data_IF_168367144250
#
_entry.id   IF_168367144250
#
_cell.length_a   1.000
_cell.length_b   1.000
_cell.length_c   1.000
_cell.angle_alpha   90.00
_cell.angle_beta   90.00
_cell.angle_gamma   90.00
#
_symmetry.space_group_name_H-M   'P 1'
#
loop_
_entity.id
_entity.type
_entity.pdbx_description
1 polymer ?
#
# COMPACT_ATOMS: atom_id res chain seq x y z
N UNK A 1 4.70 -37.64 13.89
CA UNK A 1 4.75 -36.04 13.82
C UNK A 1 6.23 -35.80 12.99
N UNK A 2 6.08 -35.48 12.31
CA UNK A 2 6.74 -34.74 10.77
C UNK A 2 6.50 -33.19 11.11
N UNK A 3 7.46 -32.48 12.15
CA UNK A 3 7.40 -31.22 12.06
C UNK A 3 8.39 -30.86 10.59
N UNK A 4 7.13 -30.27 10.16
CA UNK A 4 7.01 -29.43 8.84
C UNK A 4 8.16 -28.32 8.55
N UNK A 5 9.38 -28.69 8.37
CA UNK A 5 10.76 -27.58 8.74
C UNK A 5 10.61 -27.01 7.63
N UNK A 6 9.55 -26.03 7.56
CA UNK A 6 9.16 -24.93 6.46
C UNK A 6 10.45 -24.29 5.98
N UNK A 7 10.71 -23.54 4.82
CA UNK A 7 12.15 -23.16 4.54
C UNK A 7 12.65 -21.86 5.54
N UNK A 8 13.50 -21.95 5.91
CA UNK A 8 14.04 -20.63 6.56
C UNK A 8 14.05 -19.41 6.10
N UNK A 9 13.38 -18.78 6.43
CA UNK A 9 13.22 -17.07 5.56
C UNK A 9 13.92 -16.05 6.61
N UNK A 10 14.82 -15.23 5.54
CA UNK A 10 15.08 -13.74 7.13
C UNK A 10 14.02 -13.21 7.85
N UNK A 11 12.88 -13.21 6.91
CA UNK A 11 12.05 -12.83 7.95
C UNK A 11 11.49 -13.37 9.24
N UNK A 12 11.83 -14.29 9.16
CA UNK A 12 11.24 -15.60 10.19
C UNK A 12 12.98 -15.70 11.54
N UNK A 13 14.06 -14.97 10.93
CA UNK A 13 15.09 -14.97 11.63
C UNK A 13 15.25 -13.04 12.57
N UNK A 14 14.35 -12.40 11.55
CA UNK A 14 14.91 -10.82 11.84
C UNK A 14 13.14 -10.59 13.22
N UNK A 15 13.89 -9.59 14.32
CA UNK A 15 12.31 -9.22 14.83
C UNK A 15 11.84 -8.68 14.85
N UNK A 16 11.02 -8.20 14.64
CA UNK A 16 10.10 -7.48 14.40
C UNK A 16 10.39 -5.95 15.09
N UNK A 17 10.66 -5.88 16.28
CA UNK A 17 11.67 -5.14 16.83
C UNK A 17 12.99 -4.10 15.75
N UNK A 18 13.16 -4.93 15.40
CA UNK A 18 14.34 -4.56 14.75
C UNK A 18 14.03 -3.44 13.36
N UNK A 19 13.12 -3.57 12.76
CA UNK A 19 12.13 -2.58 11.80
C UNK A 19 11.60 -2.04 12.88
N UNK A 20 11.11 -1.56 13.59
CA UNK A 20 10.32 -0.61 14.62
C UNK A 20 11.64 0.12 15.28
N UNK A 21 12.66 -0.12 15.08
CA UNK A 21 13.98 0.41 15.74
C UNK A 21 14.52 1.22 14.81
N UNK A 22 14.88 0.79 13.63
CA UNK A 22 15.05 1.17 12.32
C UNK A 22 14.08 2.48 12.05
N UNK A 23 12.34 2.34 11.85
CA UNK A 23 11.91 3.47 11.94
C UNK A 23 11.90 4.43 12.61
N UNK A 24 11.91 4.04 13.90
CA UNK A 24 12.69 5.32 15.32
C UNK A 24 13.79 6.15 14.17
N UNK A 25 15.29 5.89 14.08
CA UNK A 25 16.13 5.97 13.96
C UNK A 25 15.72 6.63 12.91
N UNK A 26 15.25 6.55 11.97
CA UNK A 26 15.06 7.14 10.59
C UNK A 26 14.21 8.48 10.84
N UNK A 27 12.92 8.18 11.60
CA UNK A 27 12.08 9.25 12.19
C UNK A 27 12.74 10.77 12.91
N UNK A 28 13.61 9.97 13.87
CA UNK A 28 14.46 11.13 14.83
C UNK A 28 15.59 11.64 14.25
N UNK A 29 16.28 11.30 13.27
CA UNK A 29 17.36 12.14 12.50
C UNK A 29 16.84 12.75 11.33
N UNK A 30 17.73 14.25 11.16
CA UNK A 30 17.51 15.29 10.38
C UNK A 30 18.57 14.76 9.15
N UNK A 31 17.80 15.21 7.83
CA UNK A 31 18.39 14.75 6.58
C UNK A 31 18.33 13.78 5.84
N UNK A 32 17.84 13.94 4.73
CA UNK A 32 17.58 12.09 3.88
C UNK A 32 18.79 11.63 3.70
N UNK A 33 20.37 12.05 3.53
CA UNK A 33 21.39 10.88 2.81
C UNK A 33 21.52 10.54 4.36
N UNK A 34 21.14 10.79 5.90
CA UNK A 34 22.04 10.63 6.82
C UNK A 34 20.53 9.24 7.05
N UNK A 35 19.22 9.74 6.66
CA UNK A 35 18.30 8.83 6.94
C UNK A 35 18.22 7.22 5.81
N UNK A 36 18.71 7.22 4.77
CA UNK A 36 19.32 6.52 3.87
C UNK A 36 20.17 5.42 3.82
N UNK A 37 21.35 6.07 4.55
CA UNK A 37 22.47 5.36 5.57
C UNK A 37 22.02 4.25 6.14
N UNK A 38 21.30 4.84 7.62
CA UNK A 38 20.66 3.88 8.31
C UNK A 38 19.67 3.10 7.72
N UNK A 39 18.75 3.64 6.98
CA UNK A 39 18.08 1.93 6.28
C UNK A 39 19.11 1.06 5.14
N UNK A 40 20.28 2.21 4.79
CA UNK A 40 21.27 1.18 4.00
C UNK A 40 21.52 -0.14 4.30
N UNK A 41 22.19 0.37 5.91
CA UNK A 41 22.64 -0.25 6.81
C UNK A 41 21.45 -1.97 7.08
N UNK A 42 20.28 -1.49 7.71
CA UNK A 42 19.36 -2.92 7.98
C UNK A 42 19.15 -3.61 6.43
N UNK A 43 19.12 -2.81 5.14
CA UNK A 43 19.00 -3.81 3.72
C UNK A 43 20.01 -4.54 3.33
N UNK A 44 21.46 -3.85 4.18
CA UNK A 44 22.64 -4.56 3.85
C UNK A 44 22.90 -6.06 4.88
N UNK A 45 22.33 -5.44 6.03
CA UNK A 45 22.15 -7.03 6.95
C UNK A 45 21.48 -8.21 6.75
N UNK A 46 20.35 -7.34 5.60
CA UNK A 46 19.11 -8.59 5.44
C UNK A 46 19.65 -9.46 4.74
N UNK A 47 20.64 -9.05 3.10
CA UNK A 47 21.11 -9.26 2.12
C UNK A 47 22.20 -10.29 3.00
N UNK A 48 22.91 -9.69 3.84
CA UNK A 48 23.78 -10.71 4.59
C UNK A 48 23.67 -11.62 4.65
N UNK A 49 22.14 -12.02 5.60
CA UNK A 49 21.38 -12.86 6.57
C UNK A 49 20.88 -13.57 5.21
N UNK A 50 20.36 -13.25 4.52
CA UNK A 50 19.70 -14.11 2.92
C UNK A 50 20.85 -14.54 2.26
N UNK A 51 21.99 -14.48 2.01
CA UNK A 51 22.98 -15.27 2.14
C UNK A 51 23.61 -16.12 2.81
N UNK A 52 24.10 -15.92 4.13
CA UNK A 52 23.88 -16.78 5.18
C UNK A 52 22.76 -18.27 5.00
N UNK A 53 21.21 -17.83 4.69
CA UNK A 53 20.80 -18.69 5.25
C UNK A 53 20.72 -19.81 3.59
N UNK A 54 20.57 -18.94 2.29
CA UNK A 54 20.33 -19.69 0.82
C UNK A 54 21.39 -20.00 0.08
N UNK A 55 22.58 -19.19 0.50
CA UNK A 55 24.01 -19.02 -0.20
C UNK A 55 23.15 -18.61 -1.79
N UNK A 56 23.90 -19.31 -2.88
CA UNK A 56 23.36 -19.44 -3.89
C UNK A 56 21.99 -20.19 -4.79
N UNK A 57 21.24 -21.05 -3.47
CA UNK A 57 19.83 -21.92 -3.60
C UNK A 57 18.96 -20.70 -4.28
N UNK A 58 17.75 -21.78 -5.34
CA UNK A 58 17.17 -20.64 -6.21
C UNK A 58 16.17 -20.75 -5.18
N UNK A 59 15.72 -19.29 -4.75
CA UNK A 59 14.51 -19.28 -3.48
C UNK A 59 13.77 -18.21 -3.70
N UNK A 60 12.51 -18.06 -3.76
CA UNK A 60 11.34 -16.94 -3.61
C UNK A 60 11.38 -16.23 -2.17
N UNK A 61 12.64 -16.14 -1.21
CA UNK A 61 12.50 -15.78 -0.01
C UNK A 61 13.26 -14.15 -0.22
N UNK A 62 12.98 -13.12 -0.38
CA UNK A 62 13.34 -11.84 -0.66
C UNK A 62 13.26 -10.93 0.42
N UNK A 63 13.30 -9.53 0.09
CA UNK A 63 13.28 -8.16 0.96
C UNK A 63 11.70 -8.03 1.20
N UNK A 64 10.75 -8.78 0.73
CA UNK A 64 9.16 -8.58 0.51
C UNK A 64 8.61 -8.12 1.74
N UNK A 65 9.11 -9.02 2.94
CA UNK A 65 8.27 -8.98 4.06
C UNK A 65 8.61 -7.82 4.67
N UNK A 66 9.66 -7.08 4.85
CA UNK A 66 10.53 -5.61 5.12
C UNK A 66 9.84 -4.72 4.73
N UNK A 67 9.93 -4.81 2.66
CA UNK A 67 9.49 -3.62 2.33
C UNK A 67 7.85 -3.54 2.08
N UNK A 68 7.07 -4.39 2.79
CA UNK A 68 5.51 -4.36 2.50
C UNK A 68 4.99 -3.48 3.82
N UNK A 69 6.01 -3.37 4.99
CA UNK A 69 5.71 -2.76 6.22
C UNK A 69 6.84 -0.90 5.82
N UNK A 70 7.63 -1.27 5.57
CA UNK A 70 8.19 -0.02 4.81
C UNK A 70 7.24 0.77 3.90
N UNK A 71 6.73 0.02 2.80
CA UNK A 71 5.95 1.14 2.30
C UNK A 71 3.93 0.32 2.03
N UNK A 72 3.32 0.30 2.73
CA UNK A 72 2.74 -0.33 3.31
C UNK A 72 1.06 0.39 2.46
N UNK A 73 1.41 1.33 1.91
CA UNK A 73 0.52 2.12 0.66
C UNK A 73 0.34 1.84 -0.42
N UNK A 74 1.71 1.34 -0.81
CA UNK A 74 1.83 0.00 -1.90
C UNK A 74 1.81 -1.32 -1.94
N UNK A 75 1.23 -1.63 -0.32
CA UNK A 75 0.64 -3.55 -0.48
C UNK A 75 -0.42 -3.41 -1.11
N UNK A 76 -0.64 -4.24 -2.09
CA UNK A 76 -1.40 -4.56 -3.25
C UNK A 76 -1.91 -6.03 -3.06
N UNK A 77 -1.32 -6.86 -2.29
CA UNK A 77 -1.16 -8.27 -2.11
C UNK A 77 -2.24 -8.47 -0.88
N UNK A 78 -1.90 -7.57 0.66
CA UNK A 78 -2.82 -7.47 1.31
C UNK A 78 -4.01 -7.17 1.13
N UNK A 79 -4.95 -7.22 1.56
CA UNK A 79 -6.57 -7.03 1.25
C UNK A 79 -7.12 -6.07 2.32
N UNK A 80 -7.77 -4.87 2.52
CA UNK A 80 -7.84 -3.95 3.22
C UNK A 80 -7.81 -4.48 4.50
N UNK A 81 -8.03 -3.95 5.49
CA UNK A 81 -7.99 -4.18 7.20
C UNK A 81 -9.08 -4.00 7.64
N UNK A 82 -10.38 -3.01 6.75
CA UNK A 82 -11.18 -2.25 7.19
C UNK A 82 -11.48 -1.60 8.50
N UNK A 83 -10.57 -1.48 8.82
CA UNK A 83 -10.23 -0.49 10.08
C UNK A 83 -9.63 0.33 10.21
N UNK A 84 -10.35 1.67 10.58
CA UNK A 84 -10.06 2.83 10.82
C UNK A 84 -9.62 3.55 12.51
N UNK A 85 -9.02 4.38 12.89
CA UNK A 85 -9.02 4.56 14.35
C UNK A 85 -9.59 4.28 15.48
N UNK A 86 -11.16 5.02 15.30
CA UNK A 86 -12.27 4.48 15.81
C UNK A 86 -12.42 2.89 16.39
N UNK A 87 -12.19 2.09 14.91
CA UNK A 87 -12.22 0.56 15.17
C UNK A 87 -11.02 -0.02 16.05
N UNK A 88 -10.25 0.57 15.47
CA UNK A 88 -9.14 0.02 16.59
C UNK A 88 -8.81 0.79 17.89
N UNK A 89 -9.06 2.20 18.14
CA UNK A 89 -9.20 2.54 19.71
C UNK A 89 -9.89 1.39 20.34
N UNK A 90 -11.13 1.14 20.05
CA UNK A 90 -12.13 -0.16 20.68
C UNK A 90 -10.92 -1.38 20.86
N UNK A 91 -10.48 -1.88 20.06
CA UNK A 91 -10.24 -3.17 20.27
C UNK A 91 -9.12 -3.05 20.85
N UNK A 92 -8.10 -1.81 21.39
CA UNK A 92 -7.14 -1.66 21.90
C UNK A 92 -8.01 -1.24 23.55
N UNK A 93 -8.35 -1.04 23.95
CA UNK A 93 -9.60 -1.09 25.09
C UNK A 93 -10.30 -2.12 25.23
N UNK A 94 -10.62 -2.96 24.63
CA UNK A 94 -11.36 -3.98 24.93
C UNK A 94 -9.96 -5.18 25.09
N UNK A 95 -8.89 -5.46 24.40
CA UNK A 95 -7.90 -6.61 24.10
C UNK A 95 -6.91 -6.47 25.63
N UNK A 96 -7.09 -4.75 25.88
CA UNK A 96 -5.68 -4.48 26.72
C UNK A 96 -6.78 -4.21 28.18
N UNK A 97 -8.01 -4.65 27.98
CA UNK A 97 -9.13 -4.57 29.52
C UNK A 97 -8.35 -3.31 29.74
N UNK A 98 -8.58 -2.06 29.31
CA UNK A 98 -8.67 -0.49 29.79
C UNK A 98 -9.63 -0.19 29.97
N UNK A 99 -9.94 0.35 31.44
CA UNK A 99 -11.63 0.92 31.83
C UNK A 99 -12.53 1.79 30.57
N UNK A 100 -13.84 1.23 30.35
CA UNK A 100 -13.97 2.23 29.39
C UNK A 100 -14.41 3.69 29.51
N UNK A 101 -14.32 4.05 31.07
CA UNK A 101 -14.62 5.47 31.86
C UNK A 101 -13.51 5.91 31.64
N UNK A 102 -11.89 5.43 31.46
CA UNK A 102 -10.95 5.81 32.14
C UNK A 102 -10.83 6.74 31.26
N UNK A 103 -9.41 7.99 31.78
CA UNK A 103 -8.83 8.69 30.65
C UNK A 103 -8.68 8.13 29.29
N UNK A 104 -7.75 7.05 29.76
CA UNK A 104 -6.73 6.61 28.15
C UNK A 104 -7.78 6.26 27.08
N UNK A 105 -8.74 5.28 27.69
CA UNK A 105 -10.12 4.77 27.11
C UNK A 105 -10.59 6.66 25.93
N UNK A 106 -10.46 7.57 26.92
CA UNK A 106 -11.45 8.82 26.19
C UNK A 106 -10.24 9.19 24.98
N UNK A 107 -9.11 8.83 25.85
CA UNK A 107 -8.26 9.90 24.73
C UNK A 107 -7.95 8.77 23.50
N UNK A 108 -8.08 7.44 23.47
CA UNK A 108 -7.91 6.88 22.31
C UNK A 108 -9.10 7.48 21.32
N UNK A 109 -10.07 7.18 22.11
CA UNK A 109 -11.67 7.34 21.00
C UNK A 109 -11.70 8.73 20.46
N UNK A 110 -11.38 9.71 21.35
CA UNK A 110 -11.15 10.94 20.86
C UNK A 110 -9.39 11.30 20.73
N UNK A 111 -8.68 10.95 20.22
CA UNK A 111 -7.65 11.44 19.67
C UNK A 111 -7.18 12.45 18.91
N UNK A 112 -8.42 13.27 18.29
CA UNK A 112 -8.00 14.62 17.34
C UNK A 112 -8.61 15.70 18.70
N UNK A 113 -9.37 15.21 19.92
CA UNK A 113 -9.37 16.72 20.43
C UNK A 113 -8.76 17.12 21.21
N UNK A 114 -8.46 18.52 21.08
CA UNK A 114 -7.34 19.38 21.87
C UNK A 114 -7.30 19.02 23.14
N UNK A 115 -6.68 18.81 23.57
CA UNK A 115 -6.32 18.61 25.05
C UNK A 115 -5.23 19.52 24.91
N UNK A 116 -5.32 20.12 26.35
CA UNK A 116 -4.51 21.49 26.64
C UNK A 116 -2.78 21.10 26.71
N UNK A 117 -2.12 19.97 26.52
CA UNK A 117 -1.25 19.33 27.25
C UNK A 117 -0.40 18.03 25.96
N UNK A 118 -0.90 18.06 25.20
CA UNK A 118 -0.45 17.12 24.60
C UNK A 118 -0.03 17.71 22.64
N UNK A 119 1.28 17.87 22.31
CA UNK A 119 1.95 18.31 21.39
C UNK A 119 1.12 18.09 19.94
N UNK A 120 0.86 16.17 20.68
CA UNK A 120 0.57 14.98 19.24
C UNK A 120 -0.92 14.99 19.04
N UNK A 121 -1.68 15.97 19.94
CA UNK A 121 -3.55 15.79 19.39
C UNK A 121 -3.20 15.49 17.76
N UNK A 122 -4.07 14.73 17.25
CA UNK A 122 -4.07 14.12 16.18
C UNK A 122 -3.80 12.62 15.62
N UNK A 123 -2.58 12.65 15.92
CA UNK A 123 -1.52 11.40 15.16
C UNK A 123 -2.48 10.40 16.26
N UNK A 124 -3.24 9.55 15.92
CA UNK A 124 -3.34 8.49 17.07
C UNK A 124 -2.63 7.14 17.23
N UNK A 125 -1.62 7.24 16.43
CA UNK A 125 -0.64 6.13 16.27
C UNK A 125 0.39 7.09 17.88
N UNK A 126 0.77 8.46 17.93
CA UNK A 126 1.45 8.63 19.42
C UNK A 126 0.53 8.67 20.37
N UNK A 127 -0.66 8.95 20.17
CA UNK A 127 -1.79 8.86 21.39
C UNK A 127 -1.90 7.61 21.90
N UNK A 128 -2.02 6.52 21.45
CA UNK A 128 -1.94 4.81 21.64
C UNK A 128 -1.02 5.14 22.11
N UNK A 129 0.17 5.09 21.65
CA UNK A 129 1.68 5.12 22.42
C UNK A 129 1.98 5.71 23.60
N UNK A 130 1.31 6.48 24.05
CA UNK A 130 1.98 7.62 25.27
C UNK A 130 0.58 6.72 25.98
N UNK A 131 -0.64 6.19 26.03
CA UNK A 131 -1.53 5.27 26.59
C UNK A 131 -0.97 3.93 26.99
N UNK A 132 0.05 3.44 26.24
CA UNK A 132 0.56 2.03 26.11
C UNK A 132 2.12 1.98 26.97
N UNK A 133 2.73 2.88 26.82
CA UNK A 133 4.11 2.90 27.25
C UNK A 133 4.21 2.50 28.76
N UNK A 134 3.25 2.32 29.86
CA UNK A 134 3.32 2.01 30.92
C UNK A 134 2.81 0.52 31.13
N UNK A 135 1.85 -0.03 29.89
CA UNK A 135 0.93 -1.30 30.26
C UNK A 135 1.90 -2.59 29.22
N UNK A 136 2.96 -2.12 28.30
CA UNK A 136 2.84 -2.84 27.34
C UNK A 136 4.39 -3.40 27.75
N UNK A 137 5.19 -4.57 27.27
CA UNK A 137 6.56 -5.32 27.71
C UNK A 137 7.74 -4.08 26.95
N UNK A 138 8.93 -4.03 27.47
CA UNK A 138 10.34 -3.26 27.05
C UNK A 138 10.19 -3.68 25.63
N UNK A 139 10.13 -4.88 25.16
CA UNK A 139 10.73 -5.47 23.80
C UNK A 139 9.42 -6.42 23.30
N UNK A 140 9.44 -6.69 22.58
CA UNK A 140 8.56 -7.58 21.44
C UNK A 140 9.00 -8.89 21.33
N UNK A 141 8.00 -9.98 21.29
CA UNK A 141 8.59 -11.55 21.06
C UNK A 141 8.44 -11.76 19.23
N UNK A 142 7.45 -10.98 18.64
CA UNK A 142 7.54 -11.25 17.25
C UNK A 142 8.71 -11.58 16.10
N UNK A 143 8.88 -11.73 15.57
CA UNK A 143 9.58 -11.46 14.09
C UNK A 143 8.21 -11.02 12.87
N UNK A 144 9.42 -10.47 12.19
CA UNK A 144 8.82 -9.80 10.84
C UNK A 144 7.63 -10.83 10.37
N UNK A 145 7.86 -12.29 10.18
CA UNK A 145 7.28 -12.84 9.14
C UNK A 145 5.73 -13.41 10.14
N UNK A 146 6.26 -13.04 11.54
CA UNK A 146 5.06 -13.74 12.15
C UNK A 146 3.67 -12.39 12.43
N UNK A 147 4.44 -11.29 12.34
CA UNK A 147 4.05 -10.08 12.26
C UNK A 147 2.92 -9.51 11.01
N UNK A 148 3.53 -10.31 9.60
CA UNK A 148 3.16 -10.18 8.37
C UNK A 148 1.82 -11.07 8.60
N UNK A 149 2.21 -12.48 8.90
CA UNK A 149 1.12 -13.55 9.01
C UNK A 149 -0.06 -13.41 9.99
N UNK A 150 0.52 -12.77 11.04
CA UNK A 150 -1.00 -11.84 11.67
C UNK A 150 -1.75 -10.97 10.78
N UNK A 151 -1.21 -10.46 10.67
CA UNK A 151 -1.90 -8.44 9.68
C UNK A 151 -2.64 -9.25 8.57
N UNK A 152 -2.27 -10.72 7.87
CA UNK A 152 -2.66 -11.45 6.75
C UNK A 152 -4.14 -12.09 7.40
N UNK A 153 -3.97 -12.46 8.36
CA UNK A 153 -5.36 -12.71 8.85
C UNK A 153 -6.03 -12.07 9.51
N UNK A 154 -5.88 -10.47 9.81
CA UNK A 154 -6.50 -9.66 10.41
C UNK A 154 -7.35 -8.77 8.85
N UNK A 155 -6.43 -9.48 8.13
CA UNK A 155 -6.90 -8.98 6.58
C UNK A 155 -8.08 -9.70 5.97
N UNK A 156 -7.86 -10.70 5.86
CA UNK A 156 -8.21 -12.07 5.45
C UNK A 156 -9.89 -12.24 6.19
N UNK A 157 -9.64 -12.25 7.69
CA UNK A 157 -10.44 -12.04 8.72
C UNK A 157 -11.85 -10.63 8.56
N UNK A 158 -11.40 -9.73 8.15
CA UNK A 158 -12.09 -8.56 7.53
C UNK A 158 -12.72 -9.22 6.13
N UNK A 159 -11.84 -9.40 5.23
CA UNK A 159 -12.52 -9.44 3.79
C UNK A 159 -13.49 -10.50 4.09
N UNK A 160 -13.61 -11.87 5.25
CA UNK A 160 -14.50 -12.78 4.89
C UNK A 160 -15.41 -12.48 5.79
N UNK A 161 -15.36 -11.30 6.98
CA UNK A 161 -16.43 -11.10 7.28
C UNK A 161 -16.13 -12.13 8.93
N UNK A 162 -15.15 -12.00 9.35
CA UNK A 162 -15.06 -13.41 10.49
C UNK A 162 -14.21 -12.40 11.78
N UNK A 163 -15.31 -11.39 12.13
CA UNK A 163 -14.62 -10.44 13.47
C UNK A 163 -14.06 -11.17 14.70
N UNK A 164 -13.95 -12.34 14.73
CA UNK A 164 -13.68 -12.77 15.69
C UNK A 164 -12.24 -13.56 15.57
N UNK A 165 -11.47 -13.92 13.88
CA UNK A 165 -10.19 -14.40 13.43
C UNK A 165 -9.31 -12.67 13.89
N UNK A 166 -10.49 -11.58 13.35
CA UNK A 166 -9.57 -10.11 13.38
C UNK A 166 -9.32 -10.01 14.72
N UNK A 167 -10.07 -10.14 15.52
CA UNK A 167 -10.04 -9.94 17.10
C UNK A 167 -8.98 -10.99 17.48
N UNK A 168 -8.68 -12.31 17.33
CA UNK A 168 -7.59 -12.83 17.78
C UNK A 168 -6.53 -12.33 17.45
N UNK A 169 -6.23 -12.29 15.86
CA UNK A 169 -5.29 -12.14 15.32
C UNK A 169 -4.54 -10.49 15.83
N UNK A 170 -5.41 -9.61 16.16
CA UNK A 170 -4.99 -8.39 16.88
C UNK A 170 -4.62 -8.58 18.20
N UNK A 171 -5.15 -9.30 19.04
CA UNK A 171 -4.83 -9.99 20.43
C UNK A 171 -3.62 -10.54 20.16
N UNK A 172 -2.88 -11.15 19.44
CA UNK A 172 -1.95 -11.32 19.59
C UNK A 172 -0.52 -10.92 19.15
N UNK A 173 -1.03 -9.58 18.35
CA UNK A 173 -0.33 -8.70 17.85
C UNK A 173 0.08 -8.00 19.26
N UNK A 174 -1.35 -7.33 19.65
CA UNK A 174 -0.91 -6.66 20.89
C UNK A 174 -0.22 -6.93 22.40
N UNK A 175 -0.47 -8.35 22.53
CA UNK A 175 -0.06 -9.19 23.49
C UNK A 175 1.77 -9.01 23.64
N UNK A 176 2.23 -9.15 21.95
CA UNK A 176 3.80 -9.88 22.40
C UNK A 176 4.63 -8.31 21.93
N UNK A 177 3.75 -7.11 21.67
CA UNK A 177 4.35 -6.00 20.97
C UNK A 177 4.98 -4.81 22.06
N UNK A 178 5.77 -4.28 22.04
CA UNK A 178 5.98 -3.52 23.06
C UNK A 178 5.32 -1.83 22.49
N UNK A 179 5.43 -0.51 23.62
CA UNK A 179 4.42 0.44 23.12
C UNK A 179 4.95 1.19 21.61
N UNK A 180 6.61 0.86 21.50
CA UNK A 180 7.25 1.46 20.49
C UNK A 180 6.52 0.54 18.78
N UNK A 181 6.47 -0.79 19.13
CA UNK A 181 6.11 -1.44 18.28
C UNK A 181 4.92 -1.49 17.37
N UNK A 182 3.73 -0.91 18.74
CA UNK A 182 2.82 -0.94 18.29
C UNK A 182 2.24 0.44 17.57
N UNK A 183 3.26 1.35 18.06
CA UNK A 183 3.20 3.06 17.08
C UNK A 183 3.45 2.47 15.83
N UNK A 184 4.24 2.11 15.61
CA UNK A 184 4.59 1.67 14.15
C UNK A 184 3.45 0.63 13.20
N UNK A 185 3.04 -0.53 14.54
CA UNK A 185 1.90 -1.57 13.82
C UNK A 185 1.00 -0.72 13.39
N UNK A 186 0.40 0.90 14.15
CA UNK A 186 -0.87 1.39 13.87
C UNK A 186 -0.38 2.12 12.45
N UNK A 187 0.69 2.96 12.36
CA UNK A 187 0.83 3.39 11.28
C UNK A 187 1.26 2.02 9.83
N UNK A 188 1.60 1.09 9.90
CA UNK A 188 1.41 0.17 9.14
C UNK A 188 -0.36 -0.27 8.39
N UNK A 189 -0.87 -0.35 9.03
CA UNK A 189 -2.12 -0.78 9.67
C UNK A 189 -2.94 -0.08 8.76
N UNK A 190 -2.87 1.18 9.52
CA UNK A 190 -3.57 2.42 8.86
C UNK A 190 -3.01 3.05 7.44
N UNK A 191 -1.68 1.77 6.97
CA UNK A 191 -0.97 2.73 5.49
C UNK A 191 -0.39 3.93 5.29
N UNK A 192 0.00 4.66 6.83
CA UNK A 192 0.25 5.81 7.14
C UNK A 192 1.62 5.64 7.94
N UNK A 193 2.77 5.54 7.18
CA UNK A 193 4.12 5.56 7.82
C UNK A 193 4.63 6.59 8.26
N UNK A 194 4.30 7.96 7.99
CA UNK A 194 4.80 9.15 8.65
C UNK A 194 6.39 9.02 8.98
N UNK A 195 7.25 7.91 8.23
CA UNK A 195 8.78 8.39 9.26
C UNK A 195 9.93 9.31 8.48
N UNK A 196 9.21 9.98 7.54
CA UNK A 196 9.62 11.59 7.12
C UNK A 196 11.34 11.12 6.26
N UNK A 197 10.37 9.92 4.92
CA UNK A 197 11.80 9.52 4.25
C UNK A 197 11.12 9.49 2.98
N UNK A 198 10.92 9.96 1.90
CA UNK A 198 10.32 9.74 0.76
C UNK A 198 10.18 8.12 0.24
N UNK A 199 9.26 7.51 -0.28
CA UNK A 199 9.05 6.53 -1.48
C UNK A 199 10.28 6.03 -2.21
N UNK A 200 10.73 6.66 -2.96
CA UNK A 200 11.69 6.92 -3.75
C UNK A 200 12.73 6.84 -2.67
N UNK A 201 13.03 7.05 -2.07
CA UNK A 201 14.31 7.26 -1.38
C UNK A 201 14.42 5.96 -1.00
N UNK A 202 12.99 5.07 -0.27
CA UNK A 202 13.63 3.99 0.51
C UNK A 202 13.69 2.97 -1.03
N UNK A 203 12.95 3.32 -1.93
CA UNK A 203 13.35 2.05 -3.34
C UNK A 203 14.45 2.05 -3.75
N UNK A 204 15.32 3.99 -4.27
CA UNK A 204 16.78 4.01 -4.39
C UNK A 204 17.15 3.08 -3.56
N UNK A 205 17.53 3.07 -2.09
CA UNK A 205 18.17 2.41 -1.22
C UNK A 205 18.41 1.06 -1.33
N UNK A 206 17.07 0.41 -1.67
CA UNK A 206 17.06 -1.08 -2.14
C UNK A 206 17.45 -1.39 -3.35
N UNK A 207 17.33 -0.66 -4.20
CA UNK A 207 17.74 -0.81 -5.61
C UNK A 207 17.75 0.49 -6.47
N UNK A 208 18.36 0.85 -7.67
CA UNK A 208 18.46 2.48 -8.07
C UNK A 208 17.30 2.21 -9.22
N UNK A 209 17.03 0.73 -9.60
CA UNK A 209 15.87 0.71 -10.93
C UNK A 209 14.34 0.52 -10.27
N UNK A 210 14.51 0.10 -8.49
CA UNK A 210 13.25 -0.56 -8.39
C UNK A 210 11.76 0.49 -8.15
N UNK A 211 12.41 2.11 -8.08
CA UNK A 211 10.79 2.65 -8.52
C UNK A 211 10.28 2.24 -10.19
N UNK A 212 11.17 2.49 -11.39
CA UNK A 212 11.00 2.19 -12.41
C UNK A 212 10.60 0.65 -12.16
N UNK A 213 10.64 -0.56 -12.05
CA UNK A 213 9.96 -1.68 -11.98
C UNK A 213 8.79 -1.12 -11.53
N UNK A 214 8.54 -0.48 -10.02
CA UNK A 214 7.50 -0.84 -9.79
C UNK A 214 6.41 0.11 -10.55
N UNK A 215 6.77 1.31 -10.99
CA UNK A 215 5.83 1.73 -11.73
C UNK A 215 5.48 0.93 -13.29
N UNK A 216 5.71 0.28 -13.18
CA UNK A 216 5.18 -0.63 -14.40
C UNK A 216 4.48 -1.81 -14.06
N UNK A 217 4.92 -2.73 -12.92
CA UNK A 217 3.78 -3.33 -12.49
C UNK A 217 2.84 -2.98 -11.45
N UNK A 218 3.49 -2.31 -10.37
CA UNK A 218 2.73 -2.03 -9.49
C UNK A 218 2.64 -2.97 -7.94
N UNK A 219 4.13 -4.23 -8.23
CA UNK A 219 3.73 -5.52 -7.26
C UNK A 219 5.31 -5.08 -6.27
N UNK A 220 4.83 -4.94 -5.25
CA UNK A 220 6.18 -5.12 -4.71
C UNK A 220 7.18 -6.25 -4.11
N UNK A 221 6.27 -7.60 -4.08
CA UNK A 221 6.94 -8.71 -4.01
C UNK A 221 7.63 -8.70 -5.12
N UNK A 222 7.55 -8.83 -6.57
CA UNK A 222 8.08 -8.45 -8.11
C UNK A 222 9.14 -7.99 -7.77
N UNK A 223 9.15 -6.53 -7.37
CA UNK A 223 10.22 -5.55 -7.12
C UNK A 223 11.25 -6.31 -6.21
N UNK A 224 10.89 -6.85 -5.10
CA UNK A 224 11.88 -7.51 -4.16
C UNK A 224 12.67 -9.08 -4.66
N UNK A 225 12.06 -9.55 -5.42
CA UNK A 225 12.31 -10.75 -6.51
C UNK A 225 13.62 -10.43 -7.58
N UNK A 226 12.87 -9.39 -7.95
CA UNK A 226 13.12 -8.98 -9.56
C UNK A 226 14.49 -8.31 -9.39
N UNK A 227 14.76 -7.63 -8.20
CA UNK A 227 16.22 -7.00 -7.76
C UNK A 227 16.83 -6.95 -6.66
N UNK A 228 16.90 -8.67 -6.26
CA UNK A 228 17.28 -8.58 -5.36
C UNK A 228 18.77 -8.38 -4.93
N UNK A 229 19.67 -8.86 -5.90
CA UNK A 229 20.70 -8.04 -6.24
C UNK A 229 21.16 -6.64 -7.05
N UNK A 230 21.50 -6.02 -5.87
CA UNK A 230 21.97 -4.54 -5.87
C UNK A 230 22.78 -4.19 -7.24
N UNK A 231 23.51 -5.26 -7.74
CA UNK A 231 24.64 -4.76 -8.97
C UNK A 231 23.90 -5.02 -10.19
N UNK A 232 22.65 -6.15 -10.32
CA UNK A 232 22.29 -5.95 -11.48
C UNK A 232 21.61 -5.56 -12.19
N UNK A 233 21.65 -3.94 -12.78
CA UNK A 233 20.53 -3.53 -13.77
C UNK A 233 19.19 -4.16 -14.58
N UNK A 234 18.13 -3.34 -14.45
CA UNK A 234 17.08 -4.21 -15.59
C UNK A 234 16.55 -2.86 -16.21
N UNK A 235 17.49 -2.83 -17.33
CA UNK A 235 16.98 -1.67 -18.15
C UNK A 235 16.38 -1.63 -19.08
N UNK A 236 15.07 -3.01 -18.92
CA UNK A 236 13.93 -3.14 -19.72
C UNK A 236 12.38 -3.18 -18.87
N UNK A 237 12.28 -2.12 -18.21
CA UNK A 237 11.03 -2.16 -17.10
C UNK A 237 9.99 -2.13 -18.28
N UNK A 238 9.17 -2.90 -19.12
CA UNK A 238 7.94 -2.50 -20.06
C UNK A 238 6.89 -2.76 -19.35
N UNK A 239 5.54 -1.99 -20.25
CA UNK A 239 4.46 -2.32 -19.52
C UNK A 239 3.80 -3.45 -19.80
N UNK A 240 3.16 -4.81 -19.11
CA UNK A 240 3.32 -5.68 -19.62
C UNK A 240 1.27 -5.75 -19.66
N UNK A 241 0.84 -7.02 -20.45
CA UNK A 241 -0.53 -6.55 -20.50
C UNK A 241 -1.05 -7.32 -19.20
N UNK A 242 -2.52 -7.11 -18.61
CA UNK A 242 -3.17 -7.47 -17.23
C UNK A 242 -2.14 -6.51 -16.36
N UNK A 243 -0.82 -6.29 -16.00
CA UNK A 243 -0.19 -5.61 -15.28
C UNK A 243 -0.99 -4.43 -14.96
N UNK A 244 -0.92 -3.82 -13.82
CA UNK A 244 -1.24 -2.56 -13.46
C UNK A 244 0.02 -1.73 -13.15
N UNK A 245 -0.25 -0.57 -13.33
CA UNK A 245 1.12 0.91 -14.10
C UNK A 245 0.29 1.57 -13.36
N UNK A 246 1.81 2.53 -13.31
CA UNK A 246 1.77 3.93 -12.54
C UNK A 246 1.44 4.98 -13.86
N UNK A 247 0.15 5.40 -14.04
CA UNK A 247 -0.35 6.62 -15.18
C UNK A 247 0.41 7.64 -15.34
N UNK A 248 0.78 8.18 -16.43
CA UNK A 248 2.09 9.41 -16.22
C UNK A 248 0.81 10.30 -16.01
N UNK A 249 1.50 11.40 -15.22
CA UNK A 249 0.89 12.68 -14.50
C UNK A 249 1.42 14.14 -14.94
N UNK A 250 0.52 14.88 -15.03
CA UNK A 250 0.39 16.24 -15.38
C UNK A 250 1.46 17.11 -14.92
N UNK A 251 2.22 17.74 -15.09
CA UNK A 251 2.82 19.01 -14.28
C UNK A 251 2.05 19.97 -14.35
N UNK A 252 1.73 21.02 -13.45
CA UNK A 252 0.71 22.37 -13.52
C UNK A 252 1.64 23.44 -14.36
N UNK A 253 1.44 24.04 -15.03
CA UNK A 253 2.36 25.02 -15.77
C UNK A 253 1.84 26.40 -15.55
N UNK A 254 2.08 27.39 -15.76
CA UNK A 254 2.05 28.86 -16.34
C UNK A 254 1.70 28.54 -17.81
N UNK A 255 0.21 29.49 -18.53
CA UNK A 255 0.48 29.24 -19.61
C UNK A 255 1.51 29.86 -20.92
N UNK A 256 2.13 30.96 -19.68
CA UNK A 256 3.49 31.81 -20.52
C UNK A 256 4.83 30.84 -20.50
N UNK A 257 4.52 29.65 -19.40
CA UNK A 257 6.07 28.52 -19.68
C UNK A 257 5.74 27.69 -20.25
N UNK A 258 3.89 27.27 -21.70
CA UNK A 258 4.31 25.95 -22.07
C UNK A 258 5.19 26.20 -23.10
N UNK A 259 5.22 26.47 -23.77
CA UNK A 259 5.86 26.81 -25.19
C UNK A 259 7.21 26.20 -24.81
N UNK A 260 7.63 27.07 -23.76
CA UNK A 260 9.52 26.51 -23.15
C UNK A 260 9.54 25.40 -22.62
N UNK A 261 8.07 24.36 -21.62
CA UNK A 261 7.96 23.30 -21.74
C UNK A 261 8.06 22.47 -22.74
N UNK A 262 7.41 22.55 -23.66
CA UNK A 262 7.67 21.66 -25.26
C UNK A 262 8.56 22.06 -26.16
N UNK A 263 9.52 22.88 -25.39
CA UNK A 263 10.87 23.40 -26.05
C UNK A 263 10.51 23.70 -27.39
N UNK A 264 9.59 24.70 -27.51
CA UNK A 264 9.20 25.43 -28.70
C UNK A 264 9.05 24.33 -30.42
N UNK A 265 8.80 23.34 -29.49
CA UNK A 265 8.08 22.51 -30.70
C UNK A 265 7.15 22.25 -31.12
N UNK A 266 5.95 21.48 -31.86
CA UNK A 266 4.59 21.28 -31.88
C UNK A 266 4.35 20.36 -30.86
N UNK A 267 3.20 20.84 -30.74
CA UNK A 267 2.27 20.20 -28.76
C UNK A 267 0.51 19.76 -29.40
N UNK A 268 0.11 19.29 -28.65
CA UNK A 268 -1.84 18.66 -28.83
C UNK A 268 -2.05 19.36 -27.46
N UNK A 269 -3.48 19.50 -27.86
CA UNK A 269 -3.90 20.47 -26.75
C UNK A 269 -5.31 19.49 -26.39
N UNK A 270 -5.69 19.13 -25.54
CA UNK A 270 -6.61 18.06 -25.21
C UNK A 270 -7.28 18.65 -23.88
N UNK A 271 -8.60 18.66 -23.87
CA UNK A 271 -9.44 18.60 -23.01
C UNK A 271 -9.49 17.76 -22.18
N UNK A 272 -9.13 18.95 -20.65
CA UNK A 272 -8.53 17.58 -19.42
C UNK A 272 -9.98 17.58 -18.73
N UNK A 273 -10.91 16.22 -19.24
CA UNK A 273 -11.83 15.39 -18.26
C UNK A 273 -11.63 15.60 -17.02
N UNK A 274 -12.59 15.74 -16.45
CA UNK A 274 -13.09 15.56 -15.00
C UNK A 274 -13.89 14.36 -14.78
N UNK A 275 -13.19 13.25 -15.08
CA UNK A 275 -13.70 11.92 -14.61
C UNK A 275 -12.87 11.21 -13.34
N UNK A 276 -12.87 9.88 -13.35
CA UNK A 276 -11.80 8.77 -13.04
C UNK A 276 -10.80 8.29 -13.89
N UNK A 277 -9.85 8.27 -13.48
CA UNK A 277 -9.26 7.86 -14.58
C UNK A 277 -8.60 6.38 -14.22
N UNK A 278 -8.53 5.48 -15.14
CA UNK A 278 -8.50 4.09 -15.19
C UNK A 278 -7.65 3.63 -16.82
N UNK A 279 -6.97 2.49 -16.45
CA UNK A 279 -6.25 2.15 -17.57
C UNK A 279 -7.46 0.49 -17.99
N UNK A 280 -7.74 0.36 -19.08
CA UNK A 280 -8.02 -0.90 -19.85
C UNK A 280 -7.33 -1.81 -20.48
N UNK A 281 -7.08 -2.97 -20.00
CA UNK A 281 -6.14 -4.08 -20.63
C UNK A 281 -7.40 -5.15 -21.46
N UNK A 282 -6.90 -5.14 -22.51
CA UNK A 282 -7.94 -6.47 -23.45
C UNK A 282 -6.73 -7.37 -24.28
N UNK A 283 -7.24 -8.21 -23.94
CA UNK A 283 -6.72 -9.41 -24.96
C UNK A 283 -8.18 -10.61 -25.37
N UNK A 284 -8.32 -10.49 -26.66
CA UNK A 284 -9.11 -11.09 -27.19
C UNK A 284 -10.61 -11.04 -26.48
N UNK A 285 -11.37 -11.82 -25.82
CA UNK A 285 -12.28 -11.42 -24.70
C UNK A 285 -12.19 -10.66 -23.36
N UNK A 286 -11.06 -11.03 -22.89
CA UNK A 286 -10.75 -10.88 -21.69
C UNK A 286 -10.25 -9.27 -21.50
N UNK A 287 -10.62 -8.63 -20.31
CA UNK A 287 -10.78 -7.30 -20.25
C UNK A 287 -10.75 -7.07 -18.88
N UNK A 288 -9.25 -6.09 -18.25
CA UNK A 288 -9.44 -6.01 -16.87
C UNK A 288 -8.75 -4.45 -17.02
N UNK A 289 -9.30 -4.03 -15.81
CA UNK A 289 -9.44 -2.60 -15.45
C UNK A 289 -8.70 -2.26 -14.17
N UNK A 290 -7.87 -1.05 -14.33
CA UNK A 290 -7.29 -0.87 -13.02
C UNK A 290 -7.60 0.91 -13.11
N UNK A 291 -7.52 1.51 -11.66
CA UNK A 291 -7.80 3.02 -11.16
C UNK A 291 -6.49 3.22 -11.39
N UNK A 292 -6.21 4.80 -11.22
CA UNK A 292 -5.06 5.64 -11.10
C UNK A 292 -3.76 4.65 -9.76
N UNK A 293 -4.51 4.50 -8.72
CA UNK A 293 -4.33 3.70 -7.38
C UNK A 293 -3.83 2.41 -7.86
N UNK A 294 -3.61 1.94 -9.11
CA UNK A 294 -3.36 0.63 -9.45
C UNK A 294 -4.09 -0.64 -8.44
N UNK A 295 -5.49 -0.25 -8.31
CA UNK A 295 -6.58 -0.89 -7.57
C UNK A 295 -7.69 -1.64 -8.64
N UNK A 296 -7.57 -3.15 -8.67
CA UNK A 296 -8.45 -3.96 -9.87
C UNK A 296 -9.73 -3.36 -9.77
N UNK A 297 -11.05 -2.81 -10.69
CA UNK A 297 -12.46 -3.00 -10.93
C UNK A 297 -13.00 -3.50 -11.81
N UNK A 298 -12.23 -4.39 -12.13
CA UNK A 298 -12.66 -5.81 -13.29
C UNK A 298 -14.48 -6.65 -12.82
N UNK A 299 -14.22 -6.28 -11.66
CA UNK A 299 -15.46 -7.05 -11.28
C UNK A 299 -16.31 -5.73 -11.17
N UNK A 300 -16.57 -4.97 -11.41
CA UNK A 300 -17.57 -3.52 -11.81
C UNK A 300 -17.67 -3.30 -13.02
N UNK A 301 -16.80 -2.83 -14.26
CA UNK A 301 -16.78 -2.97 -15.03
C UNK A 301 -16.56 -3.76 -16.70
N UNK A 302 -16.36 -4.98 -15.96
CA UNK A 302 -16.85 -6.38 -16.47
C UNK A 302 -15.39 -7.33 -17.20
N UNK A 303 -15.09 -8.16 -16.52
CA UNK A 303 -14.06 -9.52 -17.50
C UNK A 303 -14.65 -9.76 -18.69
N UNK A 304 -15.78 -9.92 -19.07
CA UNK A 304 -16.12 -10.41 -20.23
C UNK A 304 -16.83 -10.14 -21.49
N UNK A 305 -17.14 -10.01 -22.29
CA UNK A 305 -18.54 -8.68 -23.32
C UNK A 305 -19.91 -9.42 -22.54
N UNK A 306 -19.86 -10.27 -21.82
CA UNK A 306 -21.14 -10.70 -21.08
C UNK A 306 -21.77 -10.14 -19.91
N UNK A 307 -20.83 -9.49 -18.96
CA UNK A 307 -21.01 -9.15 -17.53
C UNK A 307 -20.45 -7.45 -17.29
N UNK A 308 -20.84 -7.17 -16.30
CA UNK A 308 -20.04 -5.75 -15.88
C UNK A 308 -20.96 -4.66 -16.27
N UNK A 309 -20.56 -3.40 -16.33
CA UNK A 309 -20.96 -2.11 -16.43
C UNK A 309 -20.77 -1.30 -17.80
N UNK A 310 -19.77 -1.83 -17.58
CA UNK A 310 -19.14 -0.96 -19.41
C UNK A 310 -18.90 -1.84 -20.62
N UNK A 311 -17.91 -3.71 -19.72
CA UNK A 311 -17.40 -4.42 -21.17
C UNK A 311 -18.53 -5.04 -22.11
N UNK A 312 -19.85 -4.85 -21.50
CA UNK A 312 -20.69 -5.51 -22.87
C UNK A 312 -21.12 -4.63 -23.65
N UNK A 313 -21.00 -2.78 -23.71
CA UNK A 313 -21.40 -2.32 -24.54
C UNK A 313 -20.25 -1.60 -25.58
N UNK A 314 -18.62 -2.40 -24.90
CA UNK A 314 -17.49 -1.29 -25.47
C UNK A 314 -16.61 -2.77 -26.43
N UNK A 315 -17.17 -3.64 -25.99
CA UNK A 315 -16.45 -5.21 -26.81
C UNK A 315 -16.79 -5.20 -28.51
N UNK A 316 -17.67 -4.55 -28.63
CA UNK A 316 -18.23 -4.56 -30.78
C UNK A 316 -17.56 -3.04 -30.97
N UNK A 317 -17.04 -2.66 -29.97
CA UNK A 317 -16.61 -1.16 -30.57
C UNK A 317 -14.91 -1.66 -31.37
N UNK A 318 -14.25 -2.52 -30.44
CA UNK A 318 -12.99 -2.93 -31.26
C UNK A 318 -12.78 -3.20 -32.72
N UNK A 319 -11.85 -2.83 -33.47
CA UNK A 319 -11.69 -3.47 -34.69
C UNK A 319 -11.17 -4.73 -34.66
N UNK A 320 -11.95 -5.94 -35.48
CA UNK A 320 -11.71 -7.19 -35.36
C UNK A 320 -10.20 -7.39 -35.53
N UNK A 321 -8.85 -6.56 -36.16
CA UNK A 321 -7.38 -6.77 -36.01
C UNK A 321 -6.83 -6.88 -34.69
N UNK A 322 -7.75 -5.83 -33.42
CA UNK A 322 -7.37 -5.70 -32.48
C UNK A 322 -7.54 -6.89 -31.65
N UNK A 323 -6.03 -7.84 -31.52
CA UNK A 323 -6.53 -8.60 -30.18
C UNK A 323 -6.06 -8.47 -29.00
N UNK A 324 -4.75 -7.59 -28.88
CA UNK A 324 -4.85 -6.63 -27.38
C UNK A 324 -4.72 -5.50 -27.21
N UNK A 325 -4.94 -5.12 -26.69
CA UNK A 325 -4.77 -3.51 -26.82
C UNK A 325 -4.62 -3.05 -24.90
N UNK A 326 -3.95 -2.09 -24.54
CA UNK A 326 -3.74 -1.21 -23.20
C UNK A 326 -4.23 -0.12 -23.51
N UNK A 327 -5.56 0.75 -23.34
CA UNK A 327 -5.60 1.98 -23.40
C UNK A 327 -5.59 2.76 -21.82
N UNK A 328 -5.43 4.08 -21.74
CA UNK A 328 -5.10 5.02 -20.63
C UNK A 328 -6.04 6.11 -21.21
N UNK A 329 -7.34 6.13 -20.24
CA UNK A 329 -8.28 7.66 -20.37
C UNK A 329 -9.38 7.59 -18.84
N UNK A 330 -10.30 8.55 -19.25
CA UNK A 330 -11.17 8.94 -17.93
C UNK A 330 -12.12 8.42 -18.17
N UNK A 331 -12.97 7.53 -16.93
CA UNK A 331 -14.37 7.11 -16.92
C UNK A 331 -14.83 8.26 -16.10
N UNK A 332 -16.57 8.48 -17.54
CA UNK A 332 -16.84 9.39 -17.48
C UNK A 332 -18.33 9.12 -16.88
N UNK A 333 -19.47 9.71 -16.33
CA UNK A 333 -20.78 9.51 -15.67
C UNK A 333 -21.26 10.32 -16.87
N UNK A 334 -22.35 9.33 -18.00
CA UNK A 334 -22.98 10.11 -18.89
C UNK A 334 -24.11 10.19 -18.90
N UNK A 335 -25.22 11.24 -18.76
CA UNK A 335 -26.37 11.60 -18.79
C UNK A 335 -27.26 10.94 -20.24
N UNK A 336 -27.59 10.27 -20.98
CA UNK A 336 -28.29 10.14 -22.35
C UNK A 336 -29.37 10.61 -22.56
N UNK A 337 -29.94 11.43 -21.85
CA UNK A 337 -31.38 12.31 -22.35
C UNK A 337 -30.84 13.79 -22.45
N UNK A 338 -30.19 14.12 -21.87
CA UNK A 338 -29.40 15.36 -21.96
C UNK A 338 -27.63 15.36 -22.59
N UNK A 339 -27.54 14.46 -22.96
CA UNK A 339 -25.96 14.57 -23.35
C UNK A 339 -24.90 15.46 -22.70
N UNK A 340 -25.42 15.40 -21.56
CA UNK A 340 -24.42 15.65 -20.45
C UNK A 340 -23.48 14.63 -19.71
N UNK A 341 -21.95 15.30 -20.13
CA UNK A 341 -20.90 14.60 -18.87
C UNK A 341 -21.00 15.10 -17.84
N UNK A 342 -20.99 14.68 -16.69
CA UNK A 342 -21.24 14.84 -14.74
C UNK A 342 -19.88 14.93 -14.71
N UNK A 343 -19.12 15.94 -13.71
CA UNK A 343 -17.90 16.28 -13.21
C UNK A 343 -17.80 15.19 -11.70
N UNK A 344 -16.77 15.15 -11.26
CA UNK A 344 -16.15 14.31 -10.27
C UNK A 344 -17.15 14.44 -8.73
N UNK A 345 -17.60 13.25 -8.36
CA UNK A 345 -18.21 13.39 -7.33
C UNK A 345 -19.70 12.83 -7.44
N UNK A 346 -20.22 13.26 -8.58
CA UNK A 346 -21.91 12.08 -8.72
C UNK A 346 -21.55 10.56 -9.24
N UNK A 347 -20.26 9.83 -9.54
CA UNK A 347 -19.87 8.48 -9.62
C UNK A 347 -20.11 8.16 -8.38
N UNK A 348 -18.99 8.66 -7.05
CA UNK A 348 -19.20 7.64 -6.11
C UNK A 348 -20.29 7.40 -5.61
N UNK A 349 -21.79 7.63 -5.70
CA UNK A 349 -23.21 7.10 -5.39
C UNK A 349 -23.21 6.21 -6.43
N UNK A 350 -23.56 4.90 -5.94
CA UNK A 350 -24.75 3.94 -6.06
C UNK A 350 -26.20 4.61 -6.65
N UNK A 351 -26.80 5.63 -6.57
CA UNK A 351 -27.82 6.15 -6.66
C UNK A 351 -28.41 6.03 -8.42
N UNK A 352 -29.01 4.57 -8.39
CA UNK A 352 -30.03 4.97 -9.50
C UNK A 352 -30.77 5.55 -9.78
N UNK A 353 -30.87 7.05 -10.30
CA UNK A 353 -31.72 7.78 -10.91
C UNK A 353 -32.97 7.17 -11.56
N UNK A 354 -33.93 5.95 -10.84
CA UNK A 354 -35.59 5.67 -11.53
C UNK A 354 -35.69 6.47 -11.83
N UNK A 355 -35.89 6.66 -13.44
CA UNK A 355 -36.88 7.78 -14.14
C UNK A 355 -38.04 6.16 -14.32
#
# INVERSE_FOLDING_TARGET
>A
MATDRGAKTVASQVPFHDICSLLEKIHSNKGTDKKKGILRSFTGSWRETHNKIHGDAKTDDSFFPAMRLLLPQFDKERPAYGMKEAALARHYIEILSIGKDSLDAKKLLNYKAPTHALKDAGDFAMVAYFVLKNRCPEKGSLTIKQVNDLLDKVAMGNMEHKKADTRSALQILLRNTSAVEQKWLIRMIMKELKVGISDKSIFDVYHPDAMDVFNVCSILSKVCQDLKDPTVRKNDSEITLFSAFKPMLGQRAAIDEVEKLMNEQEFIIETKLDGERFMLHKQDNMFKYFSRGSNEYTTTFGSSPNEGFLTPFIANCFSSKVKSCILDGEMMAFNASNEIKFVYGTLTTNTVYST
#
